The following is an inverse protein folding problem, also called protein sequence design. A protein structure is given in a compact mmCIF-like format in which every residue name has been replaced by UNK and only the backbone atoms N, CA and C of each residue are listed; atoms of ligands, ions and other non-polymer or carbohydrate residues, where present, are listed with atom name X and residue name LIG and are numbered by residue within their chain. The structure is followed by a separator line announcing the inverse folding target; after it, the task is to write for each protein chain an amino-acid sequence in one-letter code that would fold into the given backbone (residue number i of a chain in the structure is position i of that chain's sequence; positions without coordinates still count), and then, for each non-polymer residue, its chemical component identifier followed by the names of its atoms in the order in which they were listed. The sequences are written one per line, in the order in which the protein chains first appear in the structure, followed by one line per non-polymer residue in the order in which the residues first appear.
data_IF_098968307855
#
_entry.id   IF_098968307855
#
_cell.length_a   1.000
_cell.length_b   1.000
_cell.length_c   1.000
_cell.angle_alpha   90.00
_cell.angle_beta   90.00
_cell.angle_gamma   90.00
#
_symmetry.space_group_name_H-M   'P 1'
#
loop_
_entity.id
_entity.type
_entity.pdbx_description
1 polymer ?
#
# COMPACT_ATOMS: atom_id res chain seq x y z
N UNK A 1 -6.23 2.51 -0.24
CA UNK A 1 -7.26 2.86 -0.11
C UNK A 1 -7.56 4.24 0.52
N UNK A 2 -6.28 4.01 1.56
CA UNK A 2 -6.51 5.46 2.70
C UNK A 2 -6.12 6.97 1.67
N UNK A 3 -5.13 6.49 0.91
CA UNK A 3 -5.00 7.42 0.07
C UNK A 3 -5.85 7.77 -1.00
N UNK A 4 -6.10 7.19 -1.83
CA UNK A 4 -7.46 7.89 -2.43
C UNK A 4 -8.40 8.32 -1.20
N UNK A 5 -8.96 7.85 -0.03
CA UNK A 5 -10.01 8.83 0.33
C UNK A 5 -9.32 9.99 0.87
N UNK A 6 -8.22 10.62 1.32
CA UNK A 6 -7.32 11.73 1.53
C UNK A 6 -7.53 12.60 0.25
N UNK A 7 -7.15 12.05 -0.98
CA UNK A 7 -7.60 12.77 -2.09
C UNK A 7 -8.52 13.09 -2.41
N UNK A 8 -9.61 12.71 -2.46
CA UNK A 8 -11.31 12.49 -2.63
C UNK A 8 -11.47 13.29 -1.31
N UNK A 9 -11.11 13.59 -0.09
CA UNK A 9 -11.83 14.68 0.58
C UNK A 9 -11.09 16.19 0.56
N UNK A 10 -10.33 16.28 -0.14
CA UNK A 10 -9.65 17.93 -0.72
C UNK A 10 -10.58 17.89 -1.94
N UNK A 11 -11.30 17.24 -2.56
CA UNK A 11 -12.58 17.71 -3.52
C UNK A 11 -13.77 17.76 -3.55
N UNK A 12 -14.92 18.31 -4.52
CA UNK A 12 -15.92 18.74 -4.43
C UNK A 12 -16.42 17.64 -4.83
N UNK A 13 -17.76 16.88 -4.06
CA UNK A 13 -18.58 15.62 -4.62
C UNK A 13 -18.42 15.41 -6.18
N UNK A 14 -19.13 16.73 -6.72
CA UNK A 14 -18.77 16.61 -8.23
C UNK A 14 -17.44 16.59 -8.77
N UNK A 15 -16.15 16.39 -8.46
CA UNK A 15 -14.97 15.92 -9.02
C UNK A 15 -14.61 14.49 -8.89
N UNK A 16 -15.31 13.85 -7.70
CA UNK A 16 -15.02 12.57 -6.97
C UNK A 16 -14.68 11.22 -8.10
N UNK A 17 -16.14 11.37 -9.02
CA UNK A 17 -15.94 10.28 -9.50
C UNK A 17 -15.31 10.60 -10.63
N UNK A 18 -14.90 11.31 -11.44
CA UNK A 18 -13.95 11.34 -12.07
C UNK A 18 -11.91 11.46 -11.72
N UNK A 19 -12.14 11.66 -10.04
CA UNK A 19 -10.90 11.88 -9.57
C UNK A 19 -10.74 10.05 -9.41
N UNK A 20 -11.58 9.41 -8.85
CA UNK A 20 -11.76 8.18 -8.12
C UNK A 20 -10.97 7.09 -9.75
N UNK A 21 -11.68 7.42 -10.93
CA UNK A 21 -11.18 6.77 -12.06
C UNK A 21 -9.67 7.41 -12.03
N UNK A 22 -9.13 8.26 -12.50
CA UNK A 22 -7.79 8.32 -12.50
C UNK A 22 -6.88 7.72 -11.47
N UNK A 23 -6.86 7.93 -10.25
CA UNK A 23 -6.67 7.09 -8.90
C UNK A 23 -6.70 5.86 -9.45
N UNK A 24 -7.39 5.27 -9.62
CA UNK A 24 -7.39 3.39 -10.23
C UNK A 24 -6.80 3.47 -11.26
N UNK A 25 -6.32 4.05 -12.03
CA UNK A 25 -5.13 4.43 -13.88
C UNK A 25 -3.70 4.41 -12.75
N UNK A 26 -3.67 5.35 -11.72
CA UNK A 26 -2.67 5.27 -10.87
C UNK A 26 -1.74 4.14 -10.18
N UNK A 27 -3.09 3.16 -9.24
CA UNK A 27 -2.97 2.11 -9.15
C UNK A 27 -2.25 0.77 -9.30
N UNK A 28 -3.48 0.53 -10.23
CA UNK A 28 -3.70 -0.25 -11.24
C UNK A 28 -3.00 -0.22 -12.51
N UNK A 29 -2.05 0.83 -12.82
CA UNK A 29 -0.75 0.69 -13.60
C UNK A 29 0.10 -0.45 -13.68
N UNK A 30 0.77 -0.69 -14.89
CA UNK A 30 1.47 -2.52 -15.35
C UNK A 30 2.76 -2.33 -14.34
N UNK A 31 3.50 -1.11 -14.64
CA UNK A 31 4.89 -0.55 -14.29
C UNK A 31 4.80 0.75 -14.00
N UNK A 32 6.17 1.18 -13.06
CA UNK A 32 6.27 2.65 -12.23
C UNK A 32 6.14 3.59 -13.19
N UNK A 33 6.34 3.15 -14.90
CA UNK A 33 6.66 4.65 -15.38
C UNK A 33 4.94 5.08 -15.76
N UNK A 34 4.23 4.00 -16.04
CA UNK A 34 2.91 4.59 -16.78
C UNK A 34 1.97 4.45 -15.38
N UNK A 35 2.56 4.36 -14.18
CA UNK A 35 2.27 4.98 -12.85
C UNK A 35 2.22 6.23 -12.77
N UNK A 36 3.48 6.59 -12.96
CA UNK A 36 4.02 8.40 -12.91
C UNK A 36 3.47 9.37 -14.06
N UNK A 37 3.02 8.27 -15.00
CA UNK A 37 2.30 9.16 -16.54
C UNK A 37 1.07 9.52 -16.22
N UNK A 38 0.57 8.45 -15.56
CA UNK A 38 -1.07 8.33 -15.16
C UNK A 38 -1.01 9.33 -13.41
N UNK A 39 -0.02 9.98 -12.72
CA UNK A 39 0.21 11.13 -11.67
C UNK A 39 0.09 12.06 -12.29
N UNK A 40 1.00 12.46 -13.33
CA UNK A 40 1.13 13.79 -13.89
C UNK A 40 -0.36 14.05 -14.78
N UNK A 41 -0.68 13.34 -15.30
CA UNK A 41 -2.11 13.64 -16.10
C UNK A 41 -2.89 13.95 -14.77
N UNK A 42 -3.17 13.01 -13.87
CA UNK A 42 -3.76 13.34 -12.57
C UNK A 42 -4.07 15.03 -11.89
N UNK A 43 -2.49 15.69 -11.78
CA UNK A 43 -2.05 16.71 -11.73
C UNK A 43 -2.52 17.86 -12.69
N UNK A 44 -2.23 17.64 -13.88
CA UNK A 44 -2.63 18.42 -15.58
C UNK A 44 -4.47 18.36 -15.21
N UNK A 45 -5.15 18.01 -14.80
CA UNK A 45 -6.48 17.51 -14.61
C UNK A 45 -7.25 18.61 -13.60
N UNK A 46 -6.44 18.24 -12.43
CA UNK A 46 -6.65 18.80 -11.09
C UNK A 46 -5.61 19.69 -10.64
N UNK A 47 -4.59 20.05 -11.34
CA UNK A 47 -4.04 20.94 -10.03
C UNK A 47 -4.06 22.27 -10.12
N UNK A 48 -4.54 23.05 -11.63
CA UNK A 48 -4.99 24.09 -11.46
C UNK A 48 -6.34 24.76 -10.63
N UNK A 49 -7.31 23.74 -10.35
CA UNK A 49 -8.31 23.94 -9.27
C UNK A 49 -7.97 23.46 -7.96
N UNK A 50 -7.64 22.42 -7.84
CA UNK A 50 -7.19 21.86 -6.40
C UNK A 50 -6.02 21.20 -6.51
N UNK A 51 -5.12 21.92 -6.49
CA UNK A 51 -3.66 21.88 -5.90
C UNK A 51 -3.58 21.16 -4.79
N UNK A 52 -4.52 21.36 -3.44
CA UNK A 52 -4.16 20.42 -2.44
C UNK A 52 -4.57 19.14 -2.86
N UNK A 53 -5.59 18.63 -3.57
CA UNK A 53 -5.51 17.15 -4.45
C UNK A 53 -4.28 16.76 -4.74
N UNK A 54 -3.84 17.30 -5.55
CA UNK A 54 -2.72 16.58 -6.45
C UNK A 54 -1.62 16.77 -5.71
N UNK A 55 -1.37 17.78 -4.34
CA UNK A 55 0.04 17.85 -3.75
C UNK A 55 0.22 16.46 -2.85
N UNK A 56 -1.44 15.58 -2.58
CA UNK A 56 -1.53 14.67 -2.19
C UNK A 56 -1.15 13.70 -2.64
N UNK A 57 -0.81 13.50 -4.02
CA UNK A 57 -0.23 12.27 -4.52
C UNK A 57 1.08 12.53 -4.91
N UNK A 58 1.59 13.96 -5.54
CA UNK A 58 2.36 14.38 -5.81
C UNK A 58 3.86 14.36 -4.94
N UNK A 59 3.51 14.83 -3.57
CA UNK A 59 4.46 14.76 -2.48
C UNK A 59 4.93 13.40 -2.26
N UNK A 60 3.91 12.39 -2.57
CA UNK A 60 4.07 11.24 -1.93
C UNK A 60 4.16 10.17 -2.99
N UNK A 61 4.22 10.61 -4.36
CA UNK A 61 4.48 9.73 -5.27
C UNK A 61 5.57 8.77 -5.54
N UNK A 62 6.73 8.65 -4.57
CA UNK A 62 8.08 7.37 -4.47
C UNK A 62 7.52 6.32 -3.59
N UNK A 63 7.20 6.91 -2.41
CA UNK A 63 6.55 5.83 -1.72
C UNK A 63 5.49 5.16 -2.05
N UNK A 64 4.40 5.43 -2.84
CA UNK A 64 3.27 5.30 -3.31
C UNK A 64 3.39 4.30 -4.11
N UNK A 65 4.52 4.43 -5.38
CA UNK A 65 4.99 3.71 -6.09
C UNK A 65 6.10 2.22 -5.92
N UNK A 66 6.60 2.22 -4.77
CA UNK A 66 7.46 1.36 -4.34
C UNK A 66 6.95 -0.25 -3.96
N UNK A 67 5.61 -0.26 -4.10
CA UNK A 67 5.38 -1.71 -4.60
C UNK A 67 5.80 -1.83 -5.54
N UNK A 68 6.03 -1.81 -6.80
CA UNK A 68 7.01 -2.09 -8.27
C UNK A 68 8.10 -2.89 -7.62
N UNK A 69 9.07 -2.49 -6.54
CA UNK A 69 10.30 -2.70 -6.36
C UNK A 69 10.26 -4.05 -5.25
N UNK A 70 8.93 -4.62 -5.24
CA UNK A 70 8.61 -6.21 -4.35
C UNK A 70 7.99 -6.85 -5.64
N UNK A 71 8.14 -8.25 -5.58
CA UNK A 71 7.51 -9.31 -6.41
C UNK A 71 6.36 -8.63 -7.11
N UNK A 72 6.33 -9.37 -8.16
CA UNK A 72 4.87 -8.94 -9.31
C UNK A 72 3.51 -9.82 -8.61
N UNK A 73 4.22 -11.09 -7.61
CA UNK A 73 2.69 -11.90 -6.91
C UNK A 73 2.30 -11.38 -5.92
N UNK A 74 2.99 -10.38 -4.94
CA UNK A 74 2.73 -9.70 -4.09
C UNK A 74 2.13 -8.44 -4.38
N UNK A 75 2.30 -7.77 -5.56
CA UNK A 75 1.34 -6.41 -5.60
C UNK A 75 0.04 -6.08 -5.29
N UNK A 76 -0.87 -7.33 -5.65
CA UNK A 76 -2.12 -6.90 -4.91
C UNK A 76 -2.49 -7.15 -3.54
N UNK A 77 -1.70 -7.80 -3.31
CA UNK A 77 -1.66 -7.41 -0.72
C UNK A 77 -1.13 -5.86 -0.99
N UNK A 78 0.02 -5.99 -1.51
CA UNK A 78 0.63 -4.40 -1.43
C UNK A 78 -0.19 -3.08 -1.63
N UNK A 79 -1.51 -3.24 -2.80
CA UNK A 79 -2.47 -2.35 -3.27
C UNK A 79 -3.44 -2.43 -2.46
N UNK A 80 -3.62 -3.37 -1.63
CA UNK A 80 -4.60 -3.34 -0.59
C UNK A 80 -4.66 -2.93 0.81
N UNK A 81 -5.76 -2.43 1.61
CA UNK A 81 -5.92 -2.24 2.91
C UNK A 81 -6.45 -3.00 3.62
N UNK A 82 -6.72 -4.72 3.25
CA UNK A 82 -7.10 -5.61 4.08
C UNK A 82 -6.46 -6.54 4.65
N UNK A 83 -4.89 -6.47 4.55
CA UNK A 83 -3.88 -7.02 5.63
C UNK A 83 -3.98 -6.20 6.74
N UNK A 84 -4.78 -4.78 7.00
CA UNK A 84 -4.24 -4.36 8.00
C UNK A 84 -5.66 -4.14 8.29
N UNK A 85 -6.90 -3.79 7.76
CA UNK A 85 -7.99 -3.49 8.23
C UNK A 85 -9.23 -4.76 8.61
N UNK A 86 -8.50 -5.58 7.65
CA UNK A 86 -9.47 -6.88 7.87
C UNK A 86 -9.28 -7.57 10.20
N UNK A 87 -7.64 -7.54 9.49
CA UNK A 87 -7.14 -7.95 11.05
C UNK A 87 -7.69 -7.29 12.17
N UNK A 88 -7.85 -5.67 12.08
CA UNK A 88 -8.18 -5.10 13.10
C UNK A 88 -10.13 -4.97 13.18
N UNK A 89 -10.33 -5.35 12.32
CA UNK A 89 -12.24 -5.43 12.27
C UNK A 89 -12.46 -5.63 13.54
N UNK A 90 -12.37 -7.09 14.28
CA UNK A 90 -13.09 -7.71 15.53
C UNK A 90 -12.45 -6.71 16.74
N UNK A 91 -11.39 -6.22 16.60
CA UNK A 91 -10.60 -5.10 17.86
C UNK A 91 -11.58 -4.10 17.69
N UNK A 92 -12.42 -3.38 16.70
CA UNK A 92 -12.51 -2.55 16.64
C UNK A 92 -14.26 -2.43 16.70
N UNK A 93 -15.11 -3.79 16.19
CA UNK A 93 -16.43 -4.49 16.86
C UNK A 93 -16.32 -4.86 18.45
N UNK A 94 -15.66 -4.93 19.05
CA UNK A 94 -15.70 -5.22 20.33
C UNK A 94 -15.64 -4.32 21.36
N UNK A 95 -14.56 -3.10 20.37
CA UNK A 95 -14.33 -1.89 21.26
C UNK A 95 -15.99 -1.35 21.60
N UNK A 96 -16.43 -1.14 20.22
CA UNK A 96 -17.50 -0.42 19.85
C UNK A 96 -18.79 -0.83 20.92
N UNK A 97 -18.74 -2.76 21.16
CA UNK A 97 -19.96 -2.57 21.90
C UNK A 97 -19.37 -2.91 23.12
N UNK A 98 -18.20 -2.53 23.82
CA UNK A 98 -17.82 -3.20 25.27
C UNK A 98 -17.25 -1.46 25.48
N UNK A 99 -18.56 -0.25 24.76
CA UNK A 99 -18.12 1.20 24.87
C UNK A 99 -16.67 1.93 25.84
N UNK A 100 -15.92 0.89 24.72
CA UNK A 100 -13.78 1.03 25.16
C UNK A 100 -14.05 -0.17 26.11
N UNK A 101 -12.31 -0.17 26.57
CA UNK A 101 -11.80 -1.13 27.34
C UNK A 101 -11.70 -1.10 28.74
N UNK A 102 -12.71 -0.25 29.47
CA UNK A 102 -12.32 0.08 30.78
C UNK A 102 -11.13 0.84 31.19
N UNK A 103 -10.01 -0.27 30.60
CA UNK A 103 -8.90 0.23 31.14
C UNK A 103 -7.67 0.07 30.14
N UNK A 104 -6.47 1.20 29.93
CA UNK A 104 -5.61 0.60 29.09
C UNK A 104 -5.00 -0.79 28.86
N UNK A 105 -4.66 -1.14 30.08
CA UNK A 105 -3.86 -2.38 29.87
C UNK A 105 -5.01 -3.76 29.99
N UNK A 106 -6.73 -3.86 29.73
CA UNK A 106 -7.40 -4.58 29.21
C UNK A 106 -7.85 -4.19 27.74
N UNK A 107 -7.69 -3.08 27.35
CA UNK A 107 -7.43 -2.43 25.61
C UNK A 107 -6.69 -3.87 24.67
N UNK A 108 -5.41 -3.34 25.87
CA UNK A 108 -3.94 -3.72 25.42
C UNK A 108 -4.22 -5.59 24.95
N UNK A 109 -4.56 -6.15 26.44
CA UNK A 109 -4.69 -7.52 26.20
C UNK A 109 -5.72 -7.89 25.26
N UNK A 110 -6.69 -7.16 25.24
CA UNK A 110 -8.10 -7.83 24.33
C UNK A 110 -7.58 -7.52 22.74
N UNK A 111 -6.87 -6.48 22.68
CA UNK A 111 -6.35 -6.22 20.64
C UNK A 111 -5.64 -7.38 20.83
N UNK A 112 -4.58 -7.94 21.75
CA UNK A 112 -3.73 -9.06 21.77
C UNK A 112 -4.26 -10.31 21.42
N UNK A 113 -5.27 -10.77 22.20
CA UNK A 113 -6.14 -12.07 22.12
C UNK A 113 -6.74 -12.10 20.84
N UNK A 114 -7.60 -11.00 20.63
CA UNK A 114 -8.32 -11.05 18.96
C UNK A 114 -7.42 -11.40 18.02
N UNK A 115 -5.94 -10.36 17.70
CA UNK A 115 -4.74 -10.11 16.70
C UNK A 115 -4.60 -12.02 16.80
N UNK A 116 -4.12 -12.41 18.05
CA UNK A 116 -3.92 -13.71 17.94
C UNK A 116 -5.11 -14.77 17.73
N UNK A 117 -6.09 -15.00 17.53
CA UNK A 117 -6.75 -15.58 17.28
C UNK A 117 -7.04 -15.49 15.66
N UNK A 118 -6.76 -14.19 15.15
CA UNK A 118 -6.76 -13.56 14.18
C UNK A 118 -6.10 -14.60 12.92
N UNK A 119 -4.93 -14.57 13.52
CA UNK A 119 -3.52 -14.92 12.83
C UNK A 119 -3.61 -16.43 12.29
N UNK A 120 -4.48 -17.31 13.13
CA UNK A 120 -4.41 -18.56 13.22
C UNK A 120 -5.77 -19.12 11.17
N UNK A 121 -6.38 -17.73 10.89
CA UNK A 121 -6.91 -17.84 9.42
C UNK A 121 -6.53 -16.55 8.32
N UNK A 122 -5.12 -16.40 8.80
CA UNK A 122 -4.48 -15.15 7.85
C UNK A 122 -4.15 -16.61 6.51
N UNK A 123 -4.25 -15.82 5.46
CA UNK A 123 -4.20 -16.26 4.14
C UNK A 123 -2.92 -15.93 3.34
N UNK A 124 -2.14 -16.69 3.52
CA UNK A 124 -0.50 -16.14 2.90
C UNK A 124 -0.28 -15.29 1.80
N UNK A 125 0.82 -14.99 1.04
CA UNK A 125 0.90 -13.74 0.30
C UNK A 125 1.21 -14.35 -0.77
N UNK A 126 0.48 -14.29 -1.89
CA UNK A 126 0.68 -14.96 -3.43
C UNK A 126 2.30 -14.92 -3.31
N UNK A 127 2.78 -16.49 -3.88
CA UNK A 127 4.02 -16.52 -4.32
C UNK A 127 4.79 -16.61 -2.64
N UNK A 128 4.88 -16.99 -1.34
CA UNK A 128 5.37 -17.32 -0.12
C UNK A 128 6.93 -17.66 -0.10
N UNK A 129 6.99 -18.14 -0.80
CA UNK A 129 8.38 -18.31 -0.85
C UNK A 129 9.88 -17.33 -1.09
N UNK A 130 8.97 -16.58 -2.41
CA UNK A 130 9.65 -15.16 -2.26
C UNK A 130 9.87 -13.92 -1.17
N UNK A 131 9.12 -14.67 -0.18
CA UNK A 131 9.73 -13.50 1.22
C UNK A 131 10.63 -13.79 1.82
N UNK A 132 11.01 -14.95 1.57
CA UNK A 132 12.61 -14.83 2.05
C UNK A 132 13.25 -14.24 1.30
N UNK A 133 13.27 -13.97 0.01
CA UNK A 133 14.39 -13.49 -0.69
C UNK A 133 13.93 -11.72 -0.78
N UNK A 134 12.86 -11.14 -0.44
CA UNK A 134 12.61 -10.06 -0.01
C UNK A 134 13.38 -9.66 1.45
N UNK A 135 13.06 -10.93 2.40
CA UNK A 135 13.77 -10.09 3.29
C UNK A 135 15.40 -10.44 3.12
N UNK A 136 15.84 -11.03 2.71
CA UNK A 136 17.29 -10.78 2.37
C UNK A 136 17.92 -10.07 1.61
N UNK A 137 17.01 -8.78 1.24
CA UNK A 137 17.35 -7.64 0.59
C UNK A 137 17.68 -7.86 -1.05
N UNK A 138 17.07 -9.15 -1.42
CA UNK A 138 16.99 -9.08 -3.50
C UNK A 138 16.12 -7.71 -3.50
N UNK A 139 16.86 -7.87 -4.65
CA UNK A 139 16.29 -6.52 -5.89
C UNK A 139 15.47 -6.99 -6.79
N UNK A 140 14.23 -6.52 -7.10
CA UNK A 140 13.19 -6.58 -7.89
C UNK A 140 13.22 -5.34 -9.14
N UNK A 141 13.18 -5.43 -10.26
CA UNK A 141 12.90 -4.73 -11.40
C UNK A 141 11.66 -5.25 -11.76
N UNK A 142 10.06 -4.25 -11.95
CA UNK A 142 9.52 -4.39 -12.50
C UNK A 142 8.72 -6.22 -12.30
N UNK A 143 8.83 -6.44 -11.05
CA UNK A 143 8.05 -7.00 -9.72
C UNK A 143 9.24 -8.72 -10.68
N UNK A 144 10.02 -8.44 -11.07
CA UNK A 144 10.71 -9.35 -11.23
C UNK A 144 12.10 -9.98 -10.90
N UNK A 145 12.97 -10.73 -10.43
CA UNK A 145 14.10 -10.95 -9.53
C UNK A 145 15.03 -10.40 -10.58
N UNK A 146 15.81 -9.51 -10.28
CA UNK A 146 17.24 -9.32 -11.29
C UNK A 146 18.44 -10.09 -10.35
N UNK A 147 19.22 -11.03 -10.30
CA UNK A 147 20.19 -11.52 -10.37
C UNK A 147 21.35 -10.55 -10.59
N UNK A 148 22.39 -10.34 -9.56
CA UNK A 148 23.21 -9.66 -9.08
C UNK A 148 24.21 -10.47 -10.39
N UNK A 149 24.42 -8.80 -11.28
CA UNK A 149 25.57 -9.40 -11.87
C UNK A 149 27.11 -9.42 -11.47
N UNK A 150 27.61 -11.06 -11.68
CA UNK A 150 29.30 -11.04 -10.78
C UNK A 150 29.55 -9.91 -10.85
N UNK A 151 29.59 -9.31 -10.23
CA UNK A 151 30.95 -7.83 -9.50
C UNK A 151 32.43 -8.66 -10.44
N UNK A 152 32.99 -7.78 -11.73
CA UNK A 152 33.92 -8.07 -11.88
C UNK A 152 35.10 -8.76 -11.04
N UNK A 153 35.27 -9.92 -10.75
CA UNK A 153 36.56 -10.33 -9.97
C UNK A 153 37.74 -9.47 -10.50
N UNK A 154 37.73 -8.37 -11.02
CA UNK A 154 39.18 -7.30 -10.50
C UNK A 154 39.30 -6.50 -9.56
N UNK A 155 40.05 -7.03 -8.69
CA UNK A 155 41.21 -5.96 -7.93
C UNK A 155 41.26 -7.16 -6.23
N UNK A 156 41.73 -7.56 -6.84
CA UNK A 156 43.44 -8.26 -5.05
C UNK A 156 44.09 -9.27 -5.93
N UNK A 157 45.16 -8.16 -6.27
CA UNK A 157 46.30 -8.11 -6.03
C UNK A 157 47.76 -9.82 -6.59
#
# INVERSE_FOLDING_TARGET
VHKVANVLSALPKSAQRSARKMLAEIRDAEDRDHATRAADAFAKEFGAKWPKAVAKITDDLEPLLAFYDFPAEHWIHLKTTNPIESTFATVRLRTKVTKGPGSRAAGLAMAFKLLEAAQDRWRAVNGPHLVALVRAGARFEKGVIVEREPKDQEAAA
#
